data_IF_620321433005
#
_entry.id   IF_620321433005
#
_cell.length_a   1.000
_cell.length_b   1.000
_cell.length_c   1.000
_cell.angle_alpha   90.00
_cell.angle_beta   90.00
_cell.angle_gamma   90.00
#
_symmetry.space_group_name_H-M   'P 1'
#
loop_
_entity.id
_entity.type
_entity.pdbx_description
1 polymer ?
#
# COMPACT_ATOMS: atom_id res chain seq x y z
N UNK A 1 -15.29 -1.66 -17.24
CA UNK A 1 -16.13 -1.38 -17.09
C UNK A 1 -16.64 -0.84 -16.53
N UNK A 2 -16.67 0.07 -15.65
CA UNK A 2 -17.89 0.01 -14.43
C UNK A 2 -19.05 0.16 -14.92
N UNK A 3 -20.26 -0.38 -14.17
CA UNK A 3 -21.79 0.26 -14.98
C UNK A 3 -22.10 1.36 -14.48
N UNK A 4 -22.87 2.28 -14.90
CA UNK A 4 -23.21 3.49 -14.45
C UNK A 4 -24.16 3.30 -13.68
N UNK A 5 -25.17 1.70 -13.13
CA UNK A 5 -25.74 1.49 -12.12
C UNK A 5 -24.46 1.33 -10.50
N UNK A 6 -23.71 1.02 -10.85
CA UNK A 6 -22.08 0.88 -10.13
C UNK A 6 -22.20 2.54 -9.60
N UNK A 7 -21.98 3.48 -9.97
CA UNK A 7 -21.88 4.69 -9.30
C UNK A 7 -22.33 5.04 -8.57
N UNK A 8 -23.81 5.29 -9.02
CA UNK A 8 -24.87 5.80 -8.28
C UNK A 8 -24.74 5.37 -6.75
N UNK A 9 -24.51 4.04 -6.60
CA UNK A 9 -24.55 3.33 -5.51
C UNK A 9 -22.94 3.41 -4.42
N UNK A 10 -22.17 4.40 -4.79
CA UNK A 10 -20.82 4.11 -4.03
C UNK A 10 -21.04 5.42 -2.80
N UNK A 11 -20.83 4.86 -1.37
CA UNK A 11 -21.18 5.64 -0.64
C UNK A 11 -19.97 6.49 -0.70
N UNK A 12 -20.18 7.88 -0.56
CA UNK A 12 -18.79 9.16 -0.58
C UNK A 12 -18.69 9.73 0.96
N UNK A 13 -19.57 9.05 1.89
CA UNK A 13 -19.49 9.39 3.04
C UNK A 13 -18.32 9.96 3.44
N UNK A 14 -18.01 10.68 4.44
CA UNK A 14 -16.18 10.78 5.13
C UNK A 14 -16.35 10.49 6.45
N UNK A 15 -15.45 9.20 6.61
CA UNK A 15 -15.36 8.41 7.60
C UNK A 15 -14.32 9.51 8.36
N UNK A 16 -15.31 10.74 9.35
CA UNK A 16 -15.03 11.51 10.32
C UNK A 16 -14.03 10.95 11.35
N UNK A 17 -14.76 9.77 11.93
CA UNK A 17 -13.45 9.00 13.25
C UNK A 17 -12.35 8.49 12.56
N UNK A 18 -11.69 8.49 11.34
CA UNK A 18 -10.45 7.78 10.90
C UNK A 18 -10.01 8.64 9.43
N UNK A 19 -9.90 10.06 10.07
CA UNK A 19 -8.98 10.81 9.25
C UNK A 19 -7.83 10.95 9.41
N UNK A 20 -6.61 11.28 8.43
CA UNK A 20 -5.49 11.18 8.78
C UNK A 20 -4.99 12.22 7.60
N UNK A 21 -3.74 13.10 8.09
CA UNK A 21 -2.93 13.86 7.25
C UNK A 21 -1.83 12.95 6.59
N UNK A 22 -1.65 12.91 5.33
CA UNK A 22 -1.26 12.45 4.52
C UNK A 22 0.14 13.13 4.34
N UNK A 23 1.49 13.02 4.78
CA UNK A 23 2.60 13.41 4.18
C UNK A 23 3.83 12.71 3.32
N UNK A 24 4.18 12.95 2.03
CA UNK A 24 5.12 12.13 1.23
C UNK A 24 6.45 13.13 1.52
N UNK A 25 7.95 11.83 2.42
CA UNK A 25 8.54 12.18 1.94
C UNK A 25 9.35 11.12 0.93
N UNK A 26 10.30 12.36 -0.09
CA UNK A 26 11.10 11.46 -1.95
C UNK A 26 11.92 11.45 -1.64
N UNK A 27 12.73 11.07 -1.92
CA UNK A 27 14.38 11.62 -2.71
C UNK A 27 14.06 11.86 -4.33
N UNK A 28 12.77 12.14 -4.56
CA UNK A 28 12.21 11.99 -6.00
C UNK A 28 13.41 10.85 -7.08
N UNK A 29 13.66 10.22 -6.39
CA UNK A 29 14.25 8.63 -7.31
C UNK A 29 13.15 8.00 -7.06
N UNK A 30 13.19 6.62 -6.49
CA UNK A 30 13.26 5.26 -6.28
C UNK A 30 12.26 5.50 -5.10
N UNK A 31 12.75 6.08 -3.66
CA UNK A 31 12.20 5.37 -2.39
C UNK A 31 11.34 7.01 -1.94
N UNK A 32 10.02 6.57 -1.32
CA UNK A 32 8.85 6.96 -0.81
C UNK A 32 8.52 6.82 0.29
N UNK A 33 8.43 7.52 1.47
CA UNK A 33 7.80 7.15 2.53
C UNK A 33 6.67 8.19 3.12
N UNK A 34 5.43 7.69 2.97
CA UNK A 34 4.31 8.54 3.23
C UNK A 34 4.09 8.56 5.00
N UNK A 35 3.82 9.48 5.55
CA UNK A 35 3.62 9.53 7.19
C UNK A 35 1.85 9.53 6.94
N UNK A 36 1.28 9.55 7.93
CA UNK A 36 -0.38 9.23 8.44
C UNK A 36 -0.32 9.51 9.62
N UNK A 37 -0.65 10.89 9.82
CA UNK A 37 -0.89 11.59 10.88
C UNK A 37 -2.47 11.68 11.32
N UNK A 38 -2.90 11.00 12.18
CA UNK A 38 -4.12 10.88 12.64
C UNK A 38 -4.48 12.37 13.00
N UNK A 39 -5.65 12.64 12.36
CA UNK A 39 -6.29 13.73 12.66
C UNK A 39 -7.84 14.00 13.21
N UNK A 40 -8.43 14.58 13.70
CA UNK A 40 -9.76 15.38 14.43
C UNK A 40 -10.38 15.61 12.67
N UNK A 41 -12.16 15.75 12.92
CA UNK A 41 -12.89 16.28 11.67
C UNK A 41 -12.29 17.65 11.90
N UNK A 42 -11.61 18.05 12.83
CA UNK A 42 -10.85 19.91 12.75
C UNK A 42 -9.57 19.95 12.31
N UNK A 43 -9.46 18.95 11.81
CA UNK A 43 -7.99 19.21 11.07
C UNK A 43 -6.37 19.03 12.16
N UNK A 44 -7.26 19.06 13.26
CA UNK A 44 -6.36 19.44 14.26
C UNK A 44 -5.65 17.98 14.86
N UNK A 45 -4.27 17.49 15.27
CA UNK A 45 -3.51 15.83 15.58
C UNK A 45 -4.36 15.52 16.31
N UNK A 46 -4.37 14.12 16.15
CA UNK A 46 -5.52 13.42 17.25
C UNK A 46 -4.10 12.52 17.98
N UNK A 47 -3.76 13.37 18.84
CA UNK A 47 -2.82 12.64 20.26
C UNK A 47 -3.06 11.18 20.87
N UNK A 48 -4.15 10.83 20.58
CA UNK A 48 -4.84 9.53 20.77
C UNK A 48 -4.67 8.67 20.10
N UNK A 49 -4.06 9.00 18.92
CA UNK A 49 -3.57 7.57 17.68
C UNK A 49 -2.30 7.80 17.30
N UNK A 50 -1.54 6.93 17.35
CA UNK A 50 -0.01 6.62 16.88
C UNK A 50 0.00 7.44 15.51
N UNK A 51 0.51 7.71 14.79
CA UNK A 51 0.88 7.99 13.63
C UNK A 51 1.63 6.75 13.11
N UNK A 52 1.61 6.50 11.63
CA UNK A 52 1.71 5.26 11.04
C UNK A 52 2.77 5.49 9.77
N UNK A 53 3.72 4.59 9.14
CA UNK A 53 4.78 4.98 8.47
C UNK A 53 4.55 4.32 7.35
N UNK A 54 4.27 4.34 6.36
CA UNK A 54 4.22 3.14 5.02
C UNK A 54 5.47 3.66 3.95
N UNK A 55 6.63 2.53 3.74
CA UNK A 55 7.36 2.39 2.99
C UNK A 55 6.50 2.18 1.18
N UNK A 56 7.60 3.18 0.18
CA UNK A 56 6.33 2.92 -0.95
C UNK A 56 7.90 3.29 -1.89
N UNK A 57 7.35 2.47 -3.51
CA UNK A 57 8.16 1.66 -3.76
C UNK A 57 7.74 1.68 -5.74
N UNK A 58 7.75 2.53 -6.56
CA UNK A 58 7.16 2.09 -7.74
C UNK A 58 8.42 1.31 -8.52
N UNK A 59 7.76 0.23 -9.10
CA UNK A 59 8.91 -0.55 -9.54
C UNK A 59 8.47 -0.83 -11.11
N UNK A 60 8.83 -0.51 -12.03
CA UNK A 60 8.62 -0.57 -13.81
C UNK A 60 8.75 -2.01 -14.01
N UNK A 61 7.75 -2.91 -14.95
CA UNK A 61 7.51 -3.94 -14.89
C UNK A 61 7.56 -3.83 -16.36
N UNK A 62 7.71 -5.05 -17.04
CA UNK A 62 7.26 -5.04 -18.88
C UNK A 62 5.80 -4.58 -18.76
N UNK A 63 4.86 -5.31 -17.56
CA UNK A 63 3.31 -5.45 -17.60
C UNK A 63 2.73 -3.69 -17.26
N UNK A 64 3.67 -2.99 -16.73
CA UNK A 64 3.34 -1.50 -16.57
C UNK A 64 3.85 -1.84 -14.63
N UNK A 65 3.56 -0.07 -14.75
CA UNK A 65 4.10 0.03 -13.14
C UNK A 65 3.87 -0.63 -12.04
N UNK A 66 4.28 -1.48 -10.98
CA UNK A 66 3.59 -2.41 -9.83
C UNK A 66 4.33 -1.69 -8.54
N UNK A 67 3.46 -0.65 -7.68
CA UNK A 67 3.51 -0.04 -6.80
C UNK A 67 3.44 -1.30 -5.91
N UNK A 68 4.62 -1.07 -5.04
CA UNK A 68 4.74 -1.96 -3.95
C UNK A 68 4.74 -1.18 -2.54
N UNK A 69 3.98 -1.55 -1.41
CA UNK A 69 3.98 -0.64 -0.20
C UNK A 69 3.94 -1.68 1.12
N UNK A 70 4.28 -1.21 2.34
CA UNK A 70 4.31 -1.89 3.57
C UNK A 70 4.54 -0.39 4.46
N UNK A 71 3.92 -0.98 5.54
CA UNK A 71 3.99 -0.57 6.76
C UNK A 71 5.40 -0.80 7.36
N UNK A 72 5.68 0.54 7.97
CA UNK A 72 7.18 0.53 8.46
C UNK A 72 6.85 0.48 10.09
N UNK A 73 7.12 -0.05 11.22
CA UNK A 73 7.43 -0.32 12.21
C UNK A 73 7.89 0.89 13.01
N UNK A 74 8.26 1.99 12.92
CA UNK A 74 8.71 3.03 13.31
C UNK A 74 7.59 3.97 14.06
N UNK A 75 8.40 4.53 15.18
CA UNK A 75 8.21 6.02 15.66
C UNK A 75 8.12 7.24 14.88
N UNK A 76 8.85 7.76 14.48
CA UNK A 76 9.38 8.93 13.66
C UNK A 76 9.91 8.74 12.07
N UNK A 77 9.99 9.98 11.59
CA UNK A 77 10.75 9.80 10.58
C UNK A 77 12.09 9.16 10.39
N UNK A 78 13.21 9.39 11.15
CA UNK A 78 14.18 8.73 10.71
C UNK A 78 14.71 7.29 11.37
N UNK A 79 13.62 6.56 12.37
CA UNK A 79 13.68 5.24 12.33
C UNK A 79 12.93 4.72 11.11
N UNK A 80 12.44 5.39 10.42
CA UNK A 80 10.97 5.22 9.23
C UNK A 80 12.04 4.86 8.11
N UNK A 81 13.08 5.80 7.79
CA UNK A 81 14.21 5.72 6.85
C UNK A 81 15.15 4.78 7.43
N UNK A 82 15.73 4.06 8.82
CA UNK A 82 16.10 3.29 8.92
C UNK A 82 15.85 1.73 8.37
N UNK A 83 14.32 1.57 8.81
CA UNK A 83 13.87 0.20 8.62
C UNK A 83 13.21 0.04 7.48
N UNK A 84 13.18 0.84 6.51
CA UNK A 84 12.90 1.18 4.94
C UNK A 84 13.43 0.05 4.27
N UNK A 85 15.07 0.27 3.96
CA UNK A 85 15.35 -0.87 2.98
C UNK A 85 14.60 -2.59 3.42
N UNK A 86 14.96 -2.35 4.34
CA UNK A 86 14.45 -4.39 5.39
C UNK A 86 13.25 -4.55 5.13
N UNK A 87 12.17 -3.56 5.14
CA UNK A 87 10.81 -3.54 5.08
C UNK A 87 10.69 -3.80 3.53
N UNK A 88 10.96 -3.42 2.72
CA UNK A 88 10.60 -3.27 1.35
C UNK A 88 11.52 -4.22 0.20
N UNK A 89 12.82 -4.76 1.13
CA UNK A 89 13.46 -6.35 0.62
C UNK A 89 11.83 -7.51 0.91
N UNK A 90 11.58 -7.32 2.09
CA UNK A 90 10.97 -8.50 2.42
C UNK A 90 9.25 -7.84 1.58
N UNK A 91 8.90 -7.23 1.78
CA UNK A 91 7.56 -7.04 0.72
C UNK A 91 8.17 -7.39 -0.78
N UNK A 92 9.06 -6.95 -1.04
CA UNK A 92 9.32 -7.60 -2.60
C UNK A 92 9.43 -9.05 -2.72
N UNK A 93 10.28 -9.66 -1.58
CA UNK A 93 10.01 -11.12 -1.78
C UNK A 93 9.09 -11.68 -1.42
N UNK A 94 7.48 -11.40 -0.72
CA UNK A 94 6.33 -11.84 -0.53
C UNK A 94 5.39 -11.59 -1.72
N UNK A 95 5.88 -10.61 -2.41
CA UNK A 95 5.61 -10.02 -3.62
C UNK A 95 6.11 -11.02 -4.88
N UNK A 96 7.14 -11.34 -4.87
CA UNK A 96 7.70 -11.96 -5.63
C UNK A 96 6.83 -13.91 -5.31
N UNK A 97 6.81 -13.79 -4.56
CA UNK A 97 6.18 -15.56 -3.81
C UNK A 97 4.75 -15.64 -4.53
N UNK A 98 4.19 -14.21 -4.48
CA UNK A 98 2.50 -14.37 -4.88
C UNK A 98 2.34 -14.20 -6.00
N UNK A 99 3.26 -13.37 -6.69
CA UNK A 99 3.04 -13.75 -8.59
C UNK A 99 3.26 -15.36 -8.82
N UNK A 100 4.70 -15.86 -7.95
CA UNK A 100 4.95 -17.33 -8.48
C UNK A 100 3.76 -18.20 -8.22
N UNK A 101 3.08 -18.25 -7.15
CA UNK A 101 1.69 -18.99 -6.82
C UNK A 101 1.14 -18.55 -7.23
N UNK A 102 0.49 -17.60 -7.93
CA UNK A 102 -0.89 -17.30 -9.08
C UNK A 102 -0.33 -17.92 -10.40
N UNK A 103 0.85 -17.88 -11.02
CA UNK A 103 1.51 -18.33 -12.32
C UNK A 103 0.99 -19.98 -12.03
N UNK A 104 1.63 -20.56 -11.34
CA UNK A 104 1.20 -21.83 -10.42
C UNK A 104 0.12 -22.40 -10.59
N UNK A 105 -1.00 -21.70 -10.32
CA UNK A 105 -2.74 -21.72 -10.22
C UNK A 105 -3.39 -21.44 -11.31
N UNK A 106 -2.59 -20.47 -12.11
CA UNK A 106 -3.47 -20.69 -13.50
C UNK A 106 -2.71 -21.59 -14.35
N UNK A 107 -1.84 -22.04 -14.24
CA UNK A 107 -1.48 -23.59 -15.13
C UNK A 107 -1.78 -24.80 -14.15
N UNK A 108 -2.07 -24.89 -13.06
CA UNK A 108 -3.24 -26.37 -12.55
C UNK A 108 -4.38 -26.09 -13.02
N UNK A 109 -4.90 -24.96 -13.91
CA UNK A 109 -6.32 -24.53 -13.77
C UNK A 109 -6.53 -25.60 -15.11
N UNK A 110 -5.63 -25.50 -15.97
CA UNK A 110 -5.74 -26.22 -17.66
C UNK A 110 -5.60 -27.39 -17.64
N UNK A 111 -5.92 -28.43 -16.66
CA UNK A 111 -5.43 -29.82 -16.40
C UNK A 111 -6.69 -30.11 -15.81
N UNK A 112 -8.40 -30.38 -16.58
CA UNK A 112 -9.07 -31.13 -16.41
C UNK A 112 -9.27 -32.32 -17.56
N UNK A 113 -8.59 -33.64 -16.66
CA UNK A 113 -9.00 -34.71 -17.70
C UNK A 113 -10.53 -34.83 -17.49
N UNK A 114 -10.94 -35.13 -19.22
CA UNK A 114 -12.49 -35.75 -19.79
C UNK A 114 -12.11 -36.97 -18.99
N UNK A 115 -13.24 -37.08 -18.51
CA UNK A 115 -14.21 -38.30 -18.56
C UNK A 115 -15.45 -37.82 -18.26
#
# INVERSE_FOLDING_TARGET
>A
MLNEKEFNDVDLSVKQNNLYLEESFTDLDMASIRRLTPVKPNGLKDKGRKQIFVGYLNLMTPEGPLPIQTPLAARNLKEAMEIYPEAMKTALAKMQEEIKKYQQKQDSRIIVPGT
#
